data_IF_112121466665
#
_entry.id   IF_112121466665
#
_cell.length_a   1.000
_cell.length_b   1.000
_cell.length_c   1.000
_cell.angle_alpha   90.00
_cell.angle_beta   90.00
_cell.angle_gamma   90.00
#
_symmetry.space_group_name_H-M   'P 1'
#
loop_
_entity.id
_entity.type
_entity.pdbx_description
1 polymer ?
#
# COMPACT_ATOMS: atom_id res chain seq x y z
N UNK A 1 -6.55 2.56 6.43
CA UNK A 1 -5.22 3.37 5.98
C UNK A 1 -5.05 4.56 6.96
N UNK A 2 -4.01 5.51 7.06
CA UNK A 2 -4.07 6.86 7.75
C UNK A 2 -4.84 7.68 7.17
N UNK A 3 -5.23 9.28 7.79
CA UNK A 3 -5.47 10.44 7.21
C UNK A 3 -4.45 10.73 6.56
N UNK A 4 -4.72 11.48 5.35
CA UNK A 4 -4.24 12.28 4.63
C UNK A 4 -3.30 12.87 5.71
N UNK A 5 -3.72 14.06 5.85
CA UNK A 5 -2.81 15.03 6.80
C UNK A 5 -1.58 14.18 7.79
N UNK A 6 -1.63 13.31 8.02
CA UNK A 6 -0.72 12.75 9.06
C UNK A 6 0.20 12.31 7.85
N UNK A 7 -0.08 11.60 6.76
CA UNK A 7 0.76 11.35 5.53
C UNK A 7 1.75 12.18 5.37
N UNK A 8 1.18 13.23 4.78
CA UNK A 8 1.79 14.69 4.56
C UNK A 8 2.37 15.19 5.79
N UNK A 9 1.94 15.06 6.35
CA UNK A 9 3.29 15.49 7.75
C UNK A 9 4.29 14.24 7.56
N UNK A 10 4.23 13.17 7.76
CA UNK A 10 5.38 12.15 7.76
C UNK A 10 6.00 12.60 6.42
N UNK A 11 5.65 13.22 5.48
CA UNK A 11 6.58 13.16 4.26
C UNK A 11 7.00 14.57 4.35
N UNK A 12 6.65 15.93 4.96
CA UNK A 12 7.43 16.65 5.50
C UNK A 12 8.73 16.76 6.55
N UNK A 13 8.34 15.56 7.09
CA UNK A 13 9.65 15.21 8.13
C UNK A 13 10.06 14.82 7.63
N UNK A 14 10.18 13.55 6.51
CA UNK A 14 10.95 12.89 5.70
C UNK A 14 11.99 13.95 4.95
N UNK A 15 11.05 14.97 4.10
CA UNK A 15 11.53 15.91 3.84
C UNK A 15 12.69 16.86 4.68
N UNK A 16 12.40 17.51 5.65
CA UNK A 16 13.38 17.90 6.80
C UNK A 16 14.59 16.98 6.90
N UNK A 17 14.62 15.79 7.43
CA UNK A 17 15.33 14.65 7.49
C UNK A 17 16.32 14.81 6.41
N UNK A 18 16.40 14.89 5.10
CA UNK A 18 17.36 14.87 3.94
C UNK A 18 18.18 15.79 3.77
N UNK A 19 17.26 17.06 3.99
CA UNK A 19 17.91 18.61 4.03
C UNK A 19 18.68 19.41 4.81
N UNK A 20 17.94 19.00 6.13
CA UNK A 20 18.43 19.94 7.08
C UNK A 20 18.62 19.52 8.33
N UNK A 21 17.93 18.31 8.53
CA UNK A 21 18.39 17.06 9.75
C UNK A 21 16.87 17.41 10.50
N UNK A 22 16.42 16.60 11.56
CA UNK A 22 15.32 16.79 12.17
C UNK A 22 15.88 17.11 14.18
N UNK A 23 15.10 17.38 14.60
CA UNK A 23 15.11 17.84 15.66
C UNK A 23 15.10 16.61 16.89
N UNK A 24 15.80 16.29 17.76
CA UNK A 24 14.70 14.96 18.61
C UNK A 24 13.54 15.17 19.00
N UNK A 25 12.46 16.21 18.72
CA UNK A 25 11.17 15.89 19.36
C UNK A 25 10.56 15.84 17.78
N UNK A 26 11.28 16.18 16.83
CA UNK A 26 10.61 15.94 14.99
C UNK A 26 10.93 14.56 14.94
N UNK A 27 12.40 13.86 15.22
CA UNK A 27 12.65 12.27 15.26
C UNK A 27 11.49 11.63 15.77
N UNK A 28 11.02 11.86 17.14
CA UNK A 28 9.95 10.97 17.87
C UNK A 28 8.82 10.97 16.92
N UNK A 29 8.20 12.91 16.66
CA UNK A 29 7.13 12.45 16.43
C UNK A 29 6.92 11.81 14.89
N UNK A 30 8.05 11.96 14.06
CA UNK A 30 8.36 10.95 12.85
C UNK A 30 8.38 9.32 13.13
N UNK A 31 8.69 9.07 14.33
CA UNK A 31 8.71 7.32 14.72
C UNK A 31 7.62 7.47 14.93
N UNK A 32 6.61 8.00 15.56
CA UNK A 32 5.67 7.94 16.04
C UNK A 32 4.05 7.17 15.01
N UNK A 33 4.63 8.49 13.82
CA UNK A 33 3.59 8.45 13.38
C UNK A 33 3.88 7.46 12.34
N UNK A 34 5.20 6.95 11.99
CA UNK A 34 5.42 6.20 11.12
C UNK A 34 5.68 4.65 11.94
N UNK A 35 4.78 4.30 12.92
CA UNK A 35 4.45 2.92 13.85
C UNK A 35 2.97 2.82 13.53
N UNK A 36 1.90 4.01 13.51
CA UNK A 36 0.63 4.40 13.12
C UNK A 36 0.25 3.97 11.92
N UNK A 37 1.20 4.50 11.26
CA UNK A 37 1.20 4.03 9.29
C UNK A 37 1.16 2.60 9.23
N UNK A 38 2.20 1.71 9.86
CA UNK A 38 2.58 0.71 9.74
C UNK A 38 1.80 -0.50 10.16
N UNK A 39 1.11 -0.05 11.69
CA UNK A 39 0.38 -0.42 12.07
C UNK A 39 -1.37 -0.60 11.14
N UNK A 40 -1.82 0.57 10.89
CA UNK A 40 -2.67 0.85 9.40
C UNK A 40 -2.53 0.02 8.35
N UNK A 41 -1.09 0.05 7.77
CA UNK A 41 -1.09 -0.84 6.76
C UNK A 41 -0.94 -2.00 6.39
N UNK A 42 -0.53 -2.45 7.58
CA UNK A 42 -0.25 -4.16 7.98
C UNK A 42 -1.51 -4.26 8.18
N UNK A 43 -2.50 -4.05 8.55
CA UNK A 43 -4.09 -4.22 8.92
C UNK A 43 -4.67 -4.26 7.62
N UNK A 44 -4.25 -3.30 6.50
CA UNK A 44 -5.15 -2.83 5.32
C UNK A 44 -4.82 -4.31 4.52
N UNK A 45 -3.13 -4.84 4.33
CA UNK A 45 -2.59 -5.23 4.14
C UNK A 45 -2.72 -6.76 4.11
N UNK A 46 -3.38 -7.00 5.44
CA UNK A 46 -3.64 -8.85 5.47
C UNK A 46 -5.03 -9.09 4.71
N UNK A 47 -6.25 -8.30 5.07
CA UNK A 47 -7.42 -8.42 4.41
C UNK A 47 -7.16 -8.22 2.82
N UNK A 48 -6.22 -7.55 2.20
CA UNK A 48 -5.92 -7.58 0.99
C UNK A 48 -5.70 -8.95 0.76
N UNK A 49 -4.90 -9.63 1.41
CA UNK A 49 -4.21 -10.90 1.16
C UNK A 49 -5.08 -12.26 1.41
N UNK A 50 -6.41 -11.59 2.47
CA UNK A 50 -7.36 -12.73 2.05
C UNK A 50 -8.39 -12.81 1.26
N UNK A 51 -8.18 -11.92 0.19
CA UNK A 51 -9.33 -11.45 -0.23
C UNK A 51 -8.36 -11.80 -2.01
N UNK A 52 -7.31 -12.79 -1.84
CA UNK A 52 -6.64 -13.11 -3.46
C UNK A 52 -6.98 -14.46 -3.40
N UNK A 53 -7.99 -14.82 -4.15
CA UNK A 53 -8.06 -16.03 -4.84
C UNK A 53 -7.19 -16.57 -5.67
N UNK A 54 -6.93 -18.07 -5.60
CA UNK A 54 -6.26 -18.76 -6.34
C UNK A 54 -6.92 -19.22 -7.66
N UNK A 55 -6.92 -18.44 -9.09
CA UNK A 55 -7.81 -18.51 -10.26
C UNK A 55 -6.91 -19.80 -11.01
N UNK A 56 -7.42 -20.89 -11.77
CA UNK A 56 -6.83 -22.02 -12.21
C UNK A 56 -7.39 -21.32 -14.20
N UNK A 57 -6.58 -21.45 -14.86
CA UNK A 57 -7.14 -20.82 -15.90
C UNK A 57 -7.60 -22.34 -16.60
N UNK A 58 -9.10 -22.37 -16.76
CA UNK A 58 -9.44 -23.48 -17.31
C UNK A 58 -9.72 -22.74 -18.62
N UNK A 59 -8.80 -23.32 -19.74
CA UNK A 59 -8.69 -22.88 -21.08
C UNK A 59 -10.09 -23.82 -21.81
N UNK A 60 -11.05 -22.47 -21.85
CA UNK A 60 -12.05 -23.21 -22.76
C UNK A 60 -11.94 -23.09 -24.12
N UNK A 61 -12.21 -24.50 -24.59
CA UNK A 61 -11.92 -25.06 -26.14
C UNK A 61 -12.91 -24.65 -26.94
N UNK A 62 -12.86 -23.11 -27.27
CA UNK A 62 -13.32 -22.52 -28.21
C UNK A 62 -13.70 -23.35 -29.51
N UNK A 63 -14.63 -24.38 -29.73
CA UNK A 63 -14.76 -25.07 -30.81
C UNK A 63 -15.30 -23.52 -31.97
N UNK A 64 -14.55 -23.64 -32.64
CA UNK A 64 -14.55 -22.49 -34.16
C UNK A 64 -15.39 -23.31 -35.27
N UNK A 65 -16.97 -23.22 -35.27
CA UNK A 65 -17.52 -23.53 -36.16
C UNK A 65 -17.11 -22.54 -37.74
N UNK A 66 -16.12 -23.03 -38.15
CA UNK A 66 -16.04 -22.62 -39.66
C UNK A 66 -17.70 -22.79 -40.76
N UNK A 67 -18.31 -21.50 -40.67
CA UNK A 67 -18.92 -21.73 -42.01
C UNK A 67 -18.44 -21.21 -43.06
N UNK A 68 -18.27 -22.45 -43.97
CA UNK A 68 -17.67 -22.57 -45.79
C UNK A 68 -19.21 -21.99 -46.43
N UNK A 69 -18.75 -20.78 -46.72
CA UNK A 69 -19.92 -20.17 -47.91
C UNK A 69 -19.61 -21.14 -49.36
#
# INVERSE_FOLDING_TARGET
>A
MLPKEKIDRINELAKKSKCVGLTDVEKEEQQMLRKEYLAKFRESFRNQLSNIEIVEDVEEEVEIEVKVN
#
